data_IF_665499678330
#
_entry.id   IF_665499678330
#
_cell.length_a   1.000
_cell.length_b   1.000
_cell.length_c   1.000
_cell.angle_alpha   90.00
_cell.angle_beta   90.00
_cell.angle_gamma   90.00
#
_symmetry.space_group_name_H-M   'P 1'
#
loop_
_entity.id
_entity.type
_entity.pdbx_description
1 polymer ?
#
# COMPACT_ATOMS: atom_id res chain seq x y z
N UNK A 1 -8.89 16.88 1.76
CA UNK A 1 -10.17 16.93 1.36
C UNK A 1 -10.24 18.20 -0.21
N UNK A 2 -10.29 19.54 0.08
CA UNK A 2 -10.38 20.26 -0.59
C UNK A 2 -9.37 20.20 -2.01
N UNK A 3 -7.96 20.01 -1.98
CA UNK A 3 -6.56 20.20 -3.00
C UNK A 3 -7.34 19.19 -3.93
N UNK A 4 -7.45 17.67 -3.52
CA UNK A 4 -7.39 16.63 -4.00
C UNK A 4 -9.27 16.74 -4.96
N UNK A 5 -10.13 16.97 -4.32
CA UNK A 5 -11.22 17.28 -5.19
C UNK A 5 -11.18 18.59 -6.39
N UNK A 6 -10.14 19.36 -5.71
CA UNK A 6 -9.85 20.40 -7.03
C UNK A 6 -9.77 19.62 -8.22
N UNK A 7 -8.31 18.55 -8.30
CA UNK A 7 -7.95 17.86 -9.03
C UNK A 7 -8.99 16.93 -10.08
N UNK A 8 -9.52 16.46 -8.62
CA UNK A 8 -10.70 15.76 -9.12
C UNK A 8 -11.84 15.88 -8.74
N UNK A 9 -12.50 16.65 -9.34
CA UNK A 9 -14.29 16.99 -9.30
C UNK A 9 -14.92 15.99 -8.85
N UNK A 10 -15.08 14.89 -9.63
CA UNK A 10 -15.98 13.71 -9.75
C UNK A 10 -15.82 12.92 -8.29
N UNK A 11 -14.71 12.84 -7.84
CA UNK A 11 -14.55 12.07 -6.76
C UNK A 11 -15.02 12.05 -5.80
N UNK A 12 -15.75 10.57 -5.29
CA UNK A 12 -16.50 10.59 -3.93
C UNK A 12 -15.63 10.96 -3.01
N UNK A 13 -15.89 11.70 -1.94
CA UNK A 13 -15.05 11.81 -0.74
C UNK A 13 -15.86 11.33 -0.19
N UNK A 14 -15.25 10.37 0.91
CA UNK A 14 -15.59 10.00 2.29
C UNK A 14 -14.66 11.00 3.77
N UNK A 15 -15.86 11.28 4.80
CA UNK A 15 -15.12 11.32 5.88
C UNK A 15 -14.98 10.51 6.69
N UNK A 16 -15.27 9.30 6.46
CA UNK A 16 -14.76 8.33 7.07
C UNK A 16 -14.40 6.91 6.26
N UNK A 17 -13.17 6.97 5.92
CA UNK A 17 -12.60 5.43 5.02
C UNK A 17 -13.32 4.24 5.23
N UNK A 18 -13.73 3.95 6.10
CA UNK A 18 -14.54 2.98 6.61
C UNK A 18 -15.74 2.60 5.58
N UNK A 19 -16.33 3.99 5.36
CA UNK A 19 -17.51 3.85 4.45
C UNK A 19 -16.90 3.74 3.36
N UNK A 20 -16.19 3.86 2.61
CA UNK A 20 -15.07 3.74 1.32
C UNK A 20 -15.07 1.99 1.60
N UNK A 21 -14.52 1.83 2.10
CA UNK A 21 -14.10 -0.01 1.99
C UNK A 21 -15.35 -0.30 2.02
N UNK A 22 -16.73 -0.09 2.23
CA UNK A 22 -17.89 -0.88 1.97
C UNK A 22 -18.55 -0.90 0.72
N UNK A 23 -17.99 -0.15 0.39
CA UNK A 23 -18.12 0.04 -1.44
C UNK A 23 -17.73 -1.20 -2.47
N UNK A 24 -19.12 -1.44 -2.75
CA UNK A 24 -18.72 -2.87 -3.98
C UNK A 24 -18.31 -2.29 -5.08
N UNK A 25 -17.87 -1.06 -5.31
CA UNK A 25 -17.40 -0.08 -6.89
C UNK A 25 -15.97 -0.16 -6.61
N UNK A 26 -15.47 -0.57 -5.24
CA UNK A 26 -13.82 -0.28 -5.08
C UNK A 26 -13.71 -1.84 -5.04
N UNK A 27 -12.46 -1.65 -6.11
CA UNK A 27 -11.83 -2.79 -5.96
C UNK A 27 -10.65 -3.12 -5.03
N UNK A 28 -10.00 -2.24 -4.97
CA UNK A 28 -8.55 -1.76 -4.18
C UNK A 28 -8.35 -0.21 -3.58
N UNK A 29 -7.12 -0.40 -2.56
CA UNK A 29 -7.25 1.69 -2.18
C UNK A 29 -5.32 1.54 -2.19
N UNK A 30 -5.15 2.59 -2.18
CA UNK A 30 -3.91 3.26 -1.84
C UNK A 30 -4.34 4.20 -0.10
N UNK A 31 -3.00 3.43 0.78
CA UNK A 31 -2.60 3.81 1.87
C UNK A 31 -1.86 4.75 1.74
N UNK A 32 -2.10 6.39 1.63
CA UNK A 32 -1.08 7.37 1.88
C UNK A 32 -1.10 8.26 2.74
N UNK A 33 -1.21 7.88 4.01
CA UNK A 33 -1.71 8.79 5.55
C UNK A 33 -0.25 8.61 6.17
N UNK A 34 -0.64 9.02 7.49
CA UNK A 34 0.33 9.29 8.80
C UNK A 34 0.83 7.84 9.12
N UNK A 35 1.97 6.92 8.93
CA UNK A 35 2.51 6.09 9.29
C UNK A 35 1.58 5.07 10.88
N UNK A 36 0.87 5.56 11.80
CA UNK A 36 0.37 5.44 12.99
C UNK A 36 -0.57 4.47 12.57
N UNK A 37 -1.19 4.84 11.62
CA UNK A 37 -2.64 4.75 10.72
C UNK A 37 -2.14 3.67 9.91
N UNK A 38 -1.12 2.77 9.13
CA UNK A 38 -1.09 2.17 8.30
C UNK A 38 -1.36 0.76 8.41
N UNK A 39 -1.52 0.25 9.56
CA UNK A 39 -1.42 -1.27 10.35
C UNK A 39 -3.26 -1.30 10.28
N UNK A 40 -3.78 -0.89 10.71
CA UNK A 40 -4.59 -0.69 10.97
C UNK A 40 -5.80 -0.41 9.74
N UNK A 41 -5.17 0.33 9.11
CA UNK A 41 -6.15 0.84 7.59
C UNK A 41 -5.86 -0.37 6.85
N UNK A 42 -4.35 -1.31 6.66
CA UNK A 42 -4.27 -2.28 6.22
C UNK A 42 -5.51 -3.58 6.26
N UNK A 43 -5.09 -4.21 7.97
CA UNK A 43 -6.00 -4.89 7.76
C UNK A 43 -7.97 -4.63 7.50
N UNK A 44 -8.31 -3.29 7.94
CA UNK A 44 -9.46 -2.96 7.73
C UNK A 44 -9.96 -3.58 6.08
N UNK A 45 -8.56 -2.88 5.12
CA UNK A 45 -8.61 -3.36 3.65
C UNK A 45 -8.57 -4.81 3.45
N UNK A 46 -7.96 -5.57 3.95
CA UNK A 46 -7.79 -6.90 3.62
C UNK A 46 -9.23 -7.55 4.11
N UNK A 47 -9.60 -7.08 5.24
CA UNK A 47 -10.79 -7.76 5.85
C UNK A 47 -12.22 -7.66 4.99
N UNK A 48 -12.17 -6.02 4.15
CA UNK A 48 -12.94 -5.63 3.40
C UNK A 48 -12.66 -5.90 1.88
N UNK A 49 -12.12 -7.53 1.82
CA UNK A 49 -11.75 -8.18 0.84
C UNK A 49 -10.98 -6.92 -0.31
N UNK A 50 -10.19 -5.87 0.15
CA UNK A 50 -9.88 -5.07 -1.19
C UNK A 50 -8.24 -5.21 -1.44
N UNK A 51 -7.81 -4.90 -2.48
CA UNK A 51 -6.61 -4.98 -2.98
C UNK A 51 -5.76 -3.54 -2.10
N UNK A 52 -4.74 -3.99 -2.11
CA UNK A 52 -3.74 -2.95 -0.83
C UNK A 52 -2.87 -2.46 -1.58
N UNK A 53 -2.73 -1.17 -1.79
CA UNK A 53 -0.88 -0.41 -1.75
C UNK A 53 -0.77 0.59 -0.51
N UNK A 54 0.06 0.39 0.02
CA UNK A 54 0.40 1.00 0.78
C UNK A 54 1.58 1.95 0.64
N UNK A 55 1.65 3.16 1.36
CA UNK A 55 2.63 3.79 1.43
C UNK A 55 4.03 3.33 2.41
N UNK A 56 5.08 3.90 2.22
CA UNK A 56 6.15 3.18 3.05
C UNK A 56 6.27 3.99 4.71
N UNK A 57 6.27 3.52 5.88
CA UNK A 57 6.71 2.16 5.67
C UNK A 57 5.45 1.07 6.44
N UNK A 58 5.87 -0.20 6.34
CA UNK A 58 4.43 -1.20 6.54
C UNK A 58 3.69 -0.76 7.74
N UNK A 59 4.45 -0.85 8.88
CA UNK A 59 3.84 -0.16 10.55
C UNK A 59 5.03 0.30 11.32
N UNK A 60 4.18 0.36 12.41
CA UNK A 60 5.84 1.01 13.53
C UNK A 60 6.30 0.30 14.33
N UNK A 61 6.13 -1.46 14.25
CA UNK A 61 6.53 -2.44 15.15
C UNK A 61 6.59 -3.71 14.38
N UNK A 62 7.00 -4.71 15.12
CA UNK A 62 7.09 -6.02 14.50
C UNK A 62 5.79 -6.79 14.38
N UNK A 63 5.53 -6.33 15.72
CA UNK A 63 4.11 -7.20 15.92
C UNK A 63 2.82 -6.62 15.08
N UNK A 64 2.98 -5.83 14.39
CA UNK A 64 2.28 -4.78 13.40
C UNK A 64 2.21 -5.37 12.12
N UNK A 65 3.53 -5.85 11.94
CA UNK A 65 3.96 -6.06 10.66
C UNK A 65 3.56 -7.62 10.46
N UNK A 66 3.77 -7.87 11.49
CA UNK A 66 3.34 -10.18 11.79
C UNK A 66 1.76 -9.82 11.80
N UNK A 67 0.64 -9.50 12.90
CA UNK A 67 -0.52 -9.47 12.09
C UNK A 67 -0.69 -8.63 11.01
N UNK A 68 -0.49 -7.75 9.81
CA UNK A 68 -0.38 -7.45 8.59
C UNK A 68 -0.17 -8.80 7.73
N UNK A 69 0.92 -9.15 8.30
CA UNK A 69 1.18 -10.83 7.66
C UNK A 69 0.24 -11.82 7.45
N UNK A 70 0.08 -11.90 8.47
CA UNK A 70 -1.08 -13.38 9.30
C UNK A 70 -2.45 -12.74 8.30
N UNK A 71 -2.92 -11.60 8.16
CA UNK A 71 -4.02 -11.29 7.19
C UNK A 71 -4.23 -11.56 5.91
N UNK A 72 -3.13 -11.13 5.64
CA UNK A 72 -2.53 -11.27 4.25
C UNK A 72 -2.54 -12.68 3.58
N UNK A 73 -2.45 -14.06 4.72
CA UNK A 73 -2.21 -15.00 4.37
C UNK A 73 -3.83 -15.81 4.07
N UNK A 74 -4.49 -14.96 4.67
CA UNK A 74 -6.02 -15.38 4.83
C UNK A 74 -6.51 -15.00 3.78
N UNK A 75 -5.90 -14.05 2.39
CA UNK A 75 -6.51 -13.55 1.81
C UNK A 75 -6.52 -13.64 0.21
N UNK A 76 -6.94 -13.87 -0.66
CA UNK A 76 -6.47 -13.71 -2.13
C UNK A 76 -6.30 -12.25 -2.72
N UNK A 77 -6.47 -11.49 -1.81
CA UNK A 77 -5.98 -9.93 -2.89
C UNK A 77 -4.93 -10.38 -2.48
N UNK A 78 -4.09 -8.98 -3.73
CA UNK A 78 -3.33 -8.18 -3.94
C UNK A 78 -2.87 -7.29 -2.22
N UNK A 79 -1.68 -7.39 -1.30
CA UNK A 79 -1.00 -7.02 -0.82
C UNK A 79 0.11 -6.11 -1.20
N UNK A 80 -0.06 -4.81 -1.55
CA UNK A 80 1.78 -4.33 -1.48
C UNK A 80 2.11 -2.85 -1.09
N UNK A 81 3.28 -2.82 -0.79
CA UNK A 81 4.03 -1.82 0.00
C UNK A 81 5.21 -1.20 -0.89
N UNK A 82 5.13 0.25 -0.61
CA UNK A 82 5.50 1.20 -1.86
C UNK A 82 7.17 1.42 -1.49
N UNK A 83 7.87 0.20 -2.51
CA UNK A 83 8.88 0.20 -2.08
C UNK A 83 9.90 1.18 -3.78
N UNK A 84 9.61 2.09 -3.83
CA UNK A 84 10.05 2.58 -4.68
C UNK A 84 11.40 2.73 -5.61
N UNK A 85 12.41 2.35 -4.86
CA UNK A 85 13.54 2.27 -4.78
C UNK A 85 13.59 1.47 -5.55
N UNK A 86 13.32 0.07 -5.54
CA UNK A 86 13.66 -1.18 -6.00
C UNK A 86 13.13 -0.82 -7.49
N UNK A 87 12.48 0.19 -8.46
CA UNK A 87 12.22 0.31 -9.42
C UNK A 87 13.48 1.62 -10.47
N UNK A 88 13.63 1.76 -9.09
CA UNK A 88 15.08 2.72 -9.92
C UNK A 88 15.76 2.50 -11.08
N UNK A 89 16.22 2.58 -11.73
CA UNK A 89 16.69 2.67 -12.79
C UNK A 89 18.49 2.27 -12.20
N UNK A 90 18.67 3.11 -11.03
CA UNK A 90 19.95 3.05 -10.83
C UNK A 90 20.24 2.10 -10.06
N UNK A 91 19.48 1.25 -8.90
CA UNK A 91 19.31 0.19 -8.10
C UNK A 91 19.45 -1.03 -9.18
N UNK A 92 18.39 -1.23 -10.20
CA UNK A 92 18.24 -1.91 -11.24
C UNK A 92 19.43 -2.42 -11.50
N UNK A 93 20.19 -1.17 -12.20
CA UNK A 93 21.35 -1.25 -13.13
C UNK A 93 22.72 -1.41 -12.21
N UNK A 94 22.57 -0.91 -10.72
CA UNK A 94 23.83 -2.07 -9.72
C UNK A 94 23.05 -3.19 -9.78
N UNK A 95 22.03 -4.04 -9.53
CA UNK A 95 21.89 -5.41 -9.30
C UNK A 95 22.83 -5.76 -10.14
N UNK A 96 22.20 -5.62 -11.81
CA UNK A 96 22.28 -6.12 -12.93
C UNK A 96 23.92 -6.59 -12.75
N UNK A 97 24.80 -5.15 -12.49
CA UNK A 97 26.23 -5.55 -12.23
C UNK A 97 26.75 -6.65 -11.12
N UNK A 98 25.96 -6.25 -10.15
CA UNK A 98 26.87 -7.28 -9.22
C UNK A 98 26.23 -8.56 -9.23
N UNK A 99 24.95 -9.12 -10.30
CA UNK A 99 24.66 -10.53 -11.04
C UNK A 99 25.67 -10.58 -12.14
N UNK A 100 26.04 -9.70 -12.67
CA UNK A 100 26.74 -9.92 -13.78
C UNK A 100 28.52 -10.08 -13.73
N UNK A 101 29.18 -10.16 -12.34
CA UNK A 101 30.39 -10.25 -11.99
C UNK A 101 30.65 -9.23 -12.17
N UNK A 102 30.37 -8.12 -12.26
CA UNK A 102 31.49 -7.01 -12.44
C UNK A 102 32.17 -6.62 -13.14
N UNK A 103 31.91 -7.43 -14.77
CA UNK A 103 32.69 -6.81 -15.21
C UNK A 103 32.49 -5.13 -16.29
N UNK A 104 33.62 -4.06 -16.06
CA UNK A 104 33.66 -3.22 -16.65
C UNK A 104 33.86 -2.83 -18.28
#
# INVERSE_FOLDING_TARGET
>A
MRKALELYPNAKSYSDYRRLLESKEIDGVIIATPLNMHAQMVLNALSAGKHVFCEKAMARTLNECKSIYNAYLHTDNVLYFCMQRMYDEKYIKAMQMVHSGFNW
#
